data_IF_223543462365
#
_entry.id   IF_223543462365
#
_cell.length_a   1.000
_cell.length_b   1.000
_cell.length_c   1.000
_cell.angle_alpha   90.00
_cell.angle_beta   90.00
_cell.angle_gamma   90.00
#
_symmetry.space_group_name_H-M   'P 1'
#
loop_
_entity.id
_entity.type
_entity.pdbx_description
1 polymer ?
#
# COMPACT_ATOMS: atom_id res chain seq x y z
N UNK A 1 -1.37 0.56 4.06
CA UNK A 1 -0.33 0.06 4.63
C UNK A 1 0.06 -1.33 5.28
N UNK A 2 1.16 -2.01 4.41
CA UNK A 2 1.30 -3.54 4.97
C UNK A 2 1.58 -4.44 5.73
N UNK A 3 1.37 -3.29 6.97
CA UNK A 3 1.25 -3.45 8.39
C UNK A 3 0.45 -4.96 8.62
N UNK A 4 0.47 -6.01 9.52
CA UNK A 4 -0.34 -6.88 10.04
C UNK A 4 -1.88 -6.77 10.30
N UNK A 5 -2.58 -7.11 9.33
CA UNK A 5 -3.95 -6.89 9.78
C UNK A 5 -4.38 -7.27 10.92
N UNK A 6 -5.55 -6.40 11.21
CA UNK A 6 -6.51 -6.46 12.68
C UNK A 6 -7.23 -7.72 12.47
N UNK A 7 -7.29 -8.49 13.35
CA UNK A 7 -8.51 -9.96 13.52
C UNK A 7 -9.44 -8.84 14.53
N UNK A 8 -10.57 -8.57 13.84
CA UNK A 8 -11.72 -8.52 15.36
C UNK A 8 -12.63 -7.81 14.82
N UNK A 9 -13.21 -6.63 15.92
CA UNK A 9 -13.89 -6.22 15.61
C UNK A 9 -15.05 -6.45 15.87
N UNK A 10 -16.26 -5.25 15.82
CA UNK A 10 -17.68 -5.89 16.32
C UNK A 10 -18.42 -6.19 14.48
N UNK A 11 -18.88 -7.31 14.83
CA UNK A 11 -19.85 -8.11 13.66
C UNK A 11 -20.57 -6.93 12.43
N UNK A 12 -20.69 -7.05 11.89
CA UNK A 12 -21.32 -6.04 10.72
C UNK A 12 -22.66 -6.47 10.56
N UNK A 13 -23.61 -6.11 10.94
CA UNK A 13 -24.81 -6.32 11.09
C UNK A 13 -25.82 -5.24 9.82
N UNK A 14 -25.02 -4.36 9.50
CA UNK A 14 -26.01 -3.34 8.37
C UNK A 14 -24.83 -2.71 7.78
N UNK A 15 -25.16 -1.97 6.93
CA UNK A 15 -24.32 -1.27 5.31
C UNK A 15 -23.93 0.13 6.27
N UNK A 16 -24.92 0.43 6.58
CA UNK A 16 -24.50 1.68 8.30
C UNK A 16 -23.34 1.88 8.85
N UNK A 17 -23.10 0.57 9.16
CA UNK A 17 -22.00 0.53 10.11
C UNK A 17 -20.34 1.02 8.89
N UNK A 18 -20.36 0.55 7.86
CA UNK A 18 -19.62 0.58 7.54
C UNK A 18 -19.56 2.34 6.78
N UNK A 19 -20.48 2.52 5.98
CA UNK A 19 -20.60 3.89 5.64
C UNK A 19 -20.10 4.67 7.22
N UNK A 20 -20.48 4.59 8.60
CA UNK A 20 -20.16 4.96 9.59
C UNK A 20 -18.50 5.24 9.94
N UNK A 21 -18.03 4.23 9.32
CA UNK A 21 -16.38 3.60 9.42
C UNK A 21 -15.48 4.84 9.11
N UNK A 22 -16.17 5.45 7.57
CA UNK A 22 -15.68 6.45 6.95
C UNK A 22 -15.70 7.77 7.50
N UNK A 23 -17.33 7.95 7.90
CA UNK A 23 -17.41 8.88 8.52
C UNK A 23 -16.44 9.49 10.06
N UNK A 24 -16.30 8.50 10.32
CA UNK A 24 -15.03 8.99 11.56
C UNK A 24 -13.93 9.13 11.45
N UNK A 25 -13.84 9.49 10.34
CA UNK A 25 -12.43 9.86 9.89
C UNK A 25 -12.30 11.40 9.29
N UNK A 26 -13.52 11.77 9.92
CA UNK A 26 -13.83 13.68 10.00
C UNK A 26 -13.57 14.31 11.11
N UNK A 27 -12.69 15.18 10.81
CA UNK A 27 -12.31 15.90 12.23
C UNK A 27 -11.93 17.24 11.69
N UNK A 28 -11.88 17.96 12.80
CA UNK A 28 -11.97 19.67 13.29
C UNK A 28 -10.63 19.78 12.35
N UNK A 29 -10.08 21.39 11.45
CA UNK A 29 -9.28 21.76 10.71
C UNK A 29 -7.80 22.02 11.35
N UNK A 30 -8.07 21.77 13.10
CA UNK A 30 -6.90 21.76 13.80
C UNK A 30 -6.21 20.81 13.40
N UNK A 31 -6.58 19.78 13.48
CA UNK A 31 -6.15 18.00 13.89
C UNK A 31 -6.26 17.75 12.33
N UNK A 32 -5.90 18.53 11.63
CA UNK A 32 -5.75 17.78 10.41
C UNK A 32 -4.25 17.53 10.43
N UNK A 33 -3.32 16.58 9.62
CA UNK A 33 -2.00 16.09 9.53
C UNK A 33 -1.93 15.88 8.37
N UNK A 34 -0.61 15.48 8.13
CA UNK A 34 0.27 15.35 6.89
C UNK A 34 0.64 13.76 7.02
N UNK A 35 0.26 12.84 6.36
CA UNK A 35 1.08 11.78 6.35
C UNK A 35 1.77 11.32 5.10
N UNK A 36 2.88 11.15 4.81
CA UNK A 36 3.79 10.65 3.85
C UNK A 36 4.56 9.45 3.71
N UNK A 37 4.22 8.46 2.50
CA UNK A 37 4.66 7.48 2.50
C UNK A 37 5.48 7.33 1.34
N UNK A 38 6.52 6.32 0.92
CA UNK A 38 7.73 6.53 0.03
C UNK A 38 7.85 5.50 -0.01
N UNK A 39 8.01 4.63 -1.32
CA UNK A 39 9.04 3.48 -1.36
C UNK A 39 10.30 3.61 -2.35
N UNK A 40 11.45 2.80 -1.87
CA UNK A 40 12.15 2.77 -2.83
C UNK A 40 13.19 1.43 -2.77
N UNK A 41 14.09 0.95 -4.34
CA UNK A 41 14.61 0.12 -4.19
C UNK A 41 16.62 -0.28 -4.04
N UNK A 42 16.22 -1.66 -2.87
CA UNK A 42 17.27 -1.11 -2.16
C UNK A 42 18.06 -2.47 -3.79
N UNK A 43 19.11 -2.20 -4.17
CA UNK A 43 20.47 -2.94 -4.87
C UNK A 43 22.25 -3.42 -4.51
N UNK A 44 22.48 -4.46 -4.69
CA UNK A 44 24.01 -4.69 -4.45
C UNK A 44 24.64 -3.71 -5.32
N UNK A 45 25.98 -2.84 -4.11
CA UNK A 45 26.85 -2.06 -4.99
C UNK A 45 28.01 -2.84 -6.30
N UNK A 46 27.69 -4.16 -5.65
CA UNK A 46 28.93 -5.44 -6.74
C UNK A 46 28.38 -5.59 -8.18
N UNK A 47 26.93 -5.79 -7.69
CA UNK A 47 26.47 -6.17 -9.56
C UNK A 47 25.29 -5.23 -9.45
N UNK A 48 24.77 -4.59 -9.36
CA UNK A 48 23.62 -4.07 -9.05
C UNK A 48 21.73 -5.05 -8.76
N UNK A 49 22.27 -6.16 -8.45
CA UNK A 49 20.69 -7.55 -7.77
C UNK A 49 20.48 -6.68 -6.81
N UNK A 50 18.98 -6.79 -7.11
CA UNK A 50 17.71 -6.92 -5.80
C UNK A 50 18.42 -7.71 -4.92
N UNK A 51 18.51 -7.03 -3.56
CA UNK A 51 18.92 -8.27 -2.10
C UNK A 51 17.53 -9.10 -2.00
N UNK A 52 18.17 -10.48 -1.45
CA UNK A 52 16.83 -11.24 -1.08
C UNK A 52 16.54 -10.74 0.38
N UNK A 53 15.42 -11.45 0.95
CA UNK A 53 15.16 -11.08 2.11
C UNK A 53 16.14 -12.04 3.13
N UNK A 54 16.49 -12.43 2.82
CA UNK A 54 17.78 -14.00 3.11
C UNK A 54 18.98 -13.11 3.34
N UNK A 55 20.11 -13.73 4.68
CA UNK A 55 21.43 -12.85 4.06
C UNK A 55 21.88 -11.71 4.77
N UNK A 56 23.24 -11.97 4.52
CA UNK A 56 24.11 -11.00 5.30
C UNK A 56 23.70 -9.58 4.62
N UNK A 57 23.73 -9.78 3.36
CA UNK A 57 23.44 -8.49 2.57
C UNK A 57 21.76 -8.06 2.05
N UNK A 58 21.25 -9.01 2.75
CA UNK A 58 19.22 -9.09 2.67
C UNK A 58 18.78 -7.93 3.47
N UNK A 59 17.84 -7.90 2.96
CA UNK A 59 16.44 -6.88 3.54
C UNK A 59 16.10 -6.91 5.13
N UNK A 60 16.32 -8.48 5.49
CA UNK A 60 16.06 -8.92 6.92
C UNK A 60 17.05 -8.38 7.80
N UNK A 61 18.40 -8.13 7.05
CA UNK A 61 19.82 -7.73 7.92
C UNK A 61 19.56 -6.20 7.74
N UNK A 62 18.94 -5.59 6.47
CA UNK A 62 19.08 -4.20 7.17
C UNK A 62 17.81 -3.36 8.11
N UNK A 63 16.91 -4.53 8.15
CA UNK A 63 15.50 -4.04 8.91
C UNK A 63 16.13 -4.46 10.72
N UNK A 64 16.89 -5.81 11.09
CA UNK A 64 17.11 -5.55 12.07
C UNK A 64 18.36 -4.81 12.92
N UNK A 65 19.70 -4.69 11.77
CA UNK A 65 20.13 -3.48 11.64
C UNK A 65 19.72 -2.13 12.54
N UNK A 66 18.59 -1.53 11.84
CA UNK A 66 18.36 -0.46 11.83
C UNK A 66 17.30 -0.21 13.48
N UNK A 67 16.47 -1.91 13.66
CA UNK A 67 16.08 -2.28 14.94
C UNK A 67 16.78 -1.84 15.98
N UNK A 68 18.01 -2.80 15.74
CA UNK A 68 19.44 -2.62 16.90
C UNK A 68 20.00 -1.48 17.37
N UNK A 69 19.92 -0.73 16.13
CA UNK A 69 20.75 0.52 16.37
C UNK A 69 19.95 1.82 16.80
N UNK A 70 19.13 2.27 16.08
CA UNK A 70 18.12 3.12 16.48
C UNK A 70 17.05 2.98 16.76
N UNK A 71 16.75 2.35 17.87
CA UNK A 71 15.47 1.31 18.65
C UNK A 71 13.71 1.26 17.92
N UNK A 72 14.19 1.15 16.37
CA UNK A 72 13.27 0.00 16.00
C UNK A 72 12.58 -0.70 16.80
N UNK A 73 11.02 -0.97 16.48
CA UNK A 73 10.30 -1.91 17.30
C UNK A 73 10.05 -3.01 16.20
N UNK A 74 10.10 -4.01 16.55
CA UNK A 74 10.27 -5.39 15.09
C UNK A 74 8.54 -5.96 15.76
N UNK A 75 7.94 -5.86 14.05
CA UNK A 75 7.44 -6.63 13.96
C UNK A 75 7.65 -7.68 12.86
N UNK A 76 7.03 -9.40 13.52
CA UNK A 76 7.24 -10.35 12.93
C UNK A 76 6.09 -10.92 12.52
N UNK A 77 6.65 -12.07 11.34
CA UNK A 77 5.70 -12.72 10.44
C UNK A 77 5.91 -13.65 10.29
N UNK A 78 5.35 -15.31 11.34
CA UNK A 78 6.28 -16.84 11.17
C UNK A 78 7.98 -16.76 11.15
N UNK A 79 8.20 -15.54 12.30
CA UNK A 79 9.59 -15.49 13.06
C UNK A 79 10.47 -14.60 12.16
N UNK A 80 10.19 -14.08 11.31
CA UNK A 80 10.75 -12.96 9.95
C UNK A 80 10.04 -11.79 10.74
N UNK A 81 11.48 -10.94 10.75
CA UNK A 81 11.42 -9.27 10.58
C UNK A 81 10.45 -8.87 9.49
N UNK A 82 9.30 -8.53 9.25
CA UNK A 82 8.35 -7.79 8.33
C UNK A 82 8.24 -6.81 8.10
N UNK A 83 8.32 -5.24 9.21
CA UNK A 83 8.21 -4.51 9.65
C UNK A 83 8.99 -4.10 11.09
N UNK A 84 8.77 -2.60 10.84
CA UNK A 84 9.54 -2.17 11.92
C UNK A 84 8.83 -1.07 12.51
N UNK A 85 8.44 -0.48 13.62
CA UNK A 85 7.71 0.60 14.22
C UNK A 85 8.76 1.68 15.04
N UNK A 86 8.09 3.18 15.07
CA UNK A 86 8.89 4.01 15.65
C UNK A 86 8.06 4.89 16.13
N UNK A 87 7.66 5.77 17.54
CA UNK A 87 6.81 7.24 17.18
C UNK A 87 6.14 7.60 15.98
N UNK A 88 5.11 6.80 15.61
CA UNK A 88 4.33 6.53 14.64
C UNK A 88 4.36 6.26 13.01
N UNK A 89 6.01 6.54 13.49
CA UNK A 89 6.43 5.62 11.67
C UNK A 89 6.47 4.17 11.72
N UNK A 90 6.37 3.91 10.19
CA UNK A 90 6.28 2.33 10.04
C UNK A 90 7.13 1.99 9.08
N UNK A 91 8.34 0.94 8.92
CA UNK A 91 8.93 1.06 7.60
C UNK A 91 8.10 -0.98 7.68
N UNK A 92 8.11 -0.90 6.02
CA UNK A 92 7.18 -2.05 5.68
C UNK A 92 8.17 -2.48 4.18
N UNK A 93 7.45 -3.43 3.66
CA UNK A 93 7.94 -4.39 2.92
C UNK A 93 7.22 -4.46 1.61
N UNK A 94 7.23 -4.14 0.61
CA UNK A 94 6.23 -4.43 -0.49
C UNK A 94 6.94 -5.77 -1.21
N UNK A 95 6.05 -6.21 -2.23
CA UNK A 95 6.51 -7.73 -2.51
C UNK A 95 7.36 -7.85 -3.13
N UNK A 96 8.44 -7.01 -3.76
CA UNK A 96 9.72 -7.02 -4.54
C UNK A 96 10.07 -6.66 -3.75
N UNK A 97 10.39 -6.29 -2.59
CA UNK A 97 11.92 -6.15 -1.44
C UNK A 97 11.39 -4.24 -1.42
N UNK A 98 10.58 -3.48 -2.05
CA UNK A 98 10.84 -2.18 -2.20
C UNK A 98 10.57 -1.71 -0.93
N UNK A 99 11.72 -0.96 -0.15
CA UNK A 99 11.41 -0.64 1.21
C UNK A 99 11.12 0.92 1.89
N UNK A 100 9.84 0.57 1.93
CA UNK A 100 8.45 1.78 2.74
C UNK A 100 9.11 2.40 3.69
N UNK A 101 9.07 4.01 3.86
CA UNK A 101 8.65 4.80 5.09
C UNK A 101 7.18 4.80 5.03
N UNK A 102 6.55 4.63 5.67
CA UNK A 102 4.81 5.11 6.54
C UNK A 102 4.98 5.98 7.41
N UNK A 103 5.47 7.61 7.29
CA UNK A 103 5.61 8.40 8.10
C UNK A 103 4.44 8.66 9.04
N UNK A 104 4.80 9.37 10.20
CA UNK A 104 3.93 9.80 11.33
C UNK A 104 2.83 11.12 10.99
N UNK A 105 1.35 10.96 11.27
CA UNK A 105 0.69 12.09 10.81
C UNK A 105 1.67 13.32 11.23
N UNK A 106 2.29 14.12 10.92
CA UNK A 106 3.10 15.68 11.27
C UNK A 106 1.82 16.82 10.93
N UNK A 107 2.24 17.79 11.61
CA UNK A 107 1.29 19.41 11.06
C UNK A 107 1.92 20.22 10.03
N UNK A 108 2.92 19.87 9.41
CA UNK A 108 3.75 20.54 8.60
C UNK A 108 4.50 20.26 7.60
N UNK A 109 5.09 20.70 6.76
CA UNK A 109 6.10 19.45 5.38
C UNK A 109 7.44 19.95 5.68
N UNK A 110 7.67 21.01 6.61
CA UNK A 110 9.10 21.04 7.46
C UNK A 110 9.61 19.52 8.30
N UNK A 111 8.40 18.87 8.89
CA UNK A 111 8.32 18.30 9.69
C UNK A 111 8.34 16.61 8.94
N UNK A 112 7.63 16.26 7.51
CA UNK A 112 7.89 15.42 6.55
C UNK A 112 9.32 15.48 5.97
N UNK A 113 9.53 16.37 5.85
CA UNK A 113 10.97 16.80 4.93
C UNK A 113 12.03 16.15 6.12
N UNK A 114 12.24 16.84 7.66
CA UNK A 114 12.66 16.44 8.79
C UNK A 114 12.48 14.83 8.60
N UNK A 115 11.45 14.10 8.74
CA UNK A 115 11.35 12.98 8.59
C UNK A 115 11.89 11.65 7.53
N UNK A 116 11.50 12.46 6.73
CA UNK A 116 12.18 11.53 5.54
C UNK A 116 13.93 11.46 5.41
N UNK A 117 14.52 12.49 5.94
CA UNK A 117 15.64 12.41 5.83
C UNK A 117 16.21 12.18 6.82
N UNK A 118 15.55 12.16 8.06
CA UNK A 118 16.07 11.25 9.45
C UNK A 118 16.13 9.67 8.74
N UNK A 119 15.01 8.88 8.28
CA UNK A 119 14.98 7.85 7.60
C UNK A 119 16.05 7.41 6.57
N UNK A 120 16.23 8.43 5.79
CA UNK A 120 17.03 8.03 4.47
C UNK A 120 18.92 7.92 5.39
N UNK A 121 18.49 9.12 5.89
CA UNK A 121 20.05 9.19 6.61
C UNK A 121 20.60 8.17 7.70
N UNK A 122 19.68 7.40 8.20
CA UNK A 122 19.65 5.81 9.23
C UNK A 122 19.66 4.67 8.05
N UNK A 123 19.08 4.57 7.26
CA UNK A 123 18.96 3.46 5.98
C UNK A 123 19.89 3.92 5.34
N UNK A 124 20.62 4.72 5.08
CA UNK A 124 22.19 4.99 4.33
C UNK A 124 23.42 4.61 5.05
N UNK A 125 23.14 4.51 6.39
CA UNK A 125 24.40 4.55 6.93
C UNK A 125 24.40 2.86 7.28
N UNK A 126 23.03 1.94 7.34
CA UNK A 126 22.89 0.64 7.49
C UNK A 126 23.40 -0.05 5.91
N UNK A 127 22.90 0.33 4.92
CA UNK A 127 22.92 0.04 3.68
C UNK A 127 24.38 0.19 3.06
N UNK A 128 25.32 1.01 3.69
CA UNK A 128 26.81 1.49 3.42
C UNK A 128 27.73 0.11 4.21
N UNK A 129 27.07 -0.39 5.46
CA UNK A 129 27.80 -1.28 5.28
C UNK A 129 27.54 -2.82 5.23
N UNK A 130 26.42 -2.91 4.77
CA UNK A 130 25.91 -4.19 3.99
C UNK A 130 26.38 -3.94 2.66
N UNK A 131 27.11 -3.24 2.02
CA UNK A 131 27.39 -3.26 0.50
C UNK A 131 26.06 -2.34 -0.31
N UNK A 132 25.20 -2.18 -0.15
CA UNK A 132 23.85 -1.63 -0.62
C UNK A 132 23.64 -0.09 -0.86
N UNK A 133 23.34 0.28 -1.95
CA UNK A 133 22.78 1.09 -2.22
C UNK A 133 21.19 1.50 -2.54
N UNK A 134 20.31 2.41 -2.53
CA UNK A 134 19.12 2.82 -2.24
C UNK A 134 18.70 3.40 -3.91
N UNK A 135 17.82 3.41 -4.73
CA UNK A 135 17.27 3.94 -6.04
C UNK A 135 15.66 4.64 -5.80
N UNK A 136 15.60 5.69 -5.85
CA UNK A 136 14.21 6.04 -5.96
C UNK A 136 14.46 7.00 -7.34
N UNK A 137 12.71 5.93 -7.72
CA UNK A 137 12.10 6.12 -9.23
C UNK A 137 11.16 5.14 -9.45
N UNK A 138 10.09 5.09 -10.16
CA UNK A 138 8.71 4.89 -10.26
C UNK A 138 8.94 3.28 -11.05
N UNK A 139 9.76 2.70 -11.52
CA UNK A 139 9.72 1.35 -12.34
C UNK A 139 11.00 1.03 -11.59
N UNK A 140 11.22 -0.26 -11.65
CA UNK A 140 12.80 -1.16 -11.31
C UNK A 140 13.50 -0.95 -13.45
N UNK A 141 14.63 -0.16 -13.56
CA UNK A 141 15.16 0.02 -14.75
C UNK A 141 15.75 -1.12 -15.10
N UNK A 142 16.36 -2.36 -14.58
CA UNK A 142 17.33 -2.98 -14.80
C UNK A 142 16.59 -4.47 -14.88
N UNK A 143 16.19 -4.63 -14.02
CA UNK A 143 15.54 -5.97 -13.87
C UNK A 143 14.61 -6.77 -14.13
N UNK A 144 14.05 -7.98 -14.61
CA UNK A 144 12.83 -8.70 -15.17
C UNK A 144 12.32 -8.93 -14.03
N UNK A 145 11.23 -9.33 -14.39
CA UNK A 145 10.16 -9.58 -13.00
C UNK A 145 10.57 -11.54 -12.79
N UNK A 146 11.15 -11.98 -13.55
CA UNK A 146 11.89 -13.10 -12.57
C UNK A 146 13.02 -13.04 -12.01
N UNK A 147 13.64 -11.94 -12.26
CA UNK A 147 14.98 -11.69 -11.01
C UNK A 147 14.81 -11.06 -9.81
N UNK A 148 13.37 -10.46 -9.66
CA UNK A 148 13.21 -9.84 -8.42
C UNK A 148 12.52 -11.07 -7.52
N UNK A 149 13.16 -10.73 -6.27
CA UNK A 149 12.90 -12.14 -5.29
C UNK A 149 11.41 -11.16 -4.57
N UNK A 150 10.84 -12.20 -3.86
CA UNK A 150 9.77 -11.88 -3.14
C UNK A 150 9.50 -12.21 -1.58
N UNK A 151 9.29 -10.81 -1.06
CA UNK A 151 9.64 -11.12 0.59
C UNK A 151 8.20 -11.93 0.82
N UNK A 152 9.16 -12.35 2.11
CA UNK A 152 8.05 -13.30 2.76
C UNK A 152 7.04 -13.06 3.63
N UNK A 153 5.72 -12.55 2.37
CA UNK A 153 4.55 -12.38 3.79
C UNK A 153 3.34 -13.17 3.06
N UNK A 154 2.66 -13.98 3.70
CA UNK A 154 1.43 -14.61 3.43
C UNK A 154 0.54 -13.85 2.05
N UNK A 155 0.06 -12.54 2.40
CA UNK A 155 -0.66 -11.96 1.72
C UNK A 155 -0.29 -12.03 0.64
N UNK A 156 1.31 -11.66 0.17
CA UNK A 156 1.24 -11.80 -1.02
C UNK A 156 1.34 -12.49 -1.95
N UNK A 157 1.58 -14.04 -1.51
CA UNK A 157 1.11 -15.21 -2.13
C UNK A 157 -0.45 -15.05 -3.01
N UNK A 158 -1.28 -14.72 -2.16
CA UNK A 158 -2.54 -14.82 -2.47
C UNK A 158 -2.54 -13.78 -3.70
N UNK A 159 -1.91 -12.65 -3.55
CA UNK A 159 -2.06 -11.33 -4.84
C UNK A 159 -1.50 -11.87 -5.73
N UNK A 160 -0.33 -12.25 -6.14
CA UNK A 160 0.35 -12.53 -6.95
C UNK A 160 -0.39 -13.87 -7.54
N UNK A 161 -1.07 -14.78 -7.33
CA UNK A 161 -1.77 -15.86 -7.88
C UNK A 161 -3.06 -15.08 -8.23
N UNK A 162 -3.72 -14.14 -7.54
CA UNK A 162 -5.21 -13.37 -8.01
C UNK A 162 -4.76 -12.28 -9.36
N UNK A 163 -3.58 -11.80 -9.14
CA UNK A 163 -3.01 -11.00 -10.15
C UNK A 163 -2.75 -11.49 -11.56
N UNK A 164 -2.59 -12.28 -11.82
CA UNK A 164 -2.41 -13.43 -13.34
C UNK A 164 -3.86 -13.37 -14.06
N UNK A 165 -4.81 -13.45 -13.09
CA UNK A 165 -6.18 -13.38 -13.46
C UNK A 165 -6.68 -12.41 -14.09
N UNK A 166 -6.46 -11.19 -13.50
CA UNK A 166 -7.15 -9.79 -13.74
C UNK A 166 -6.65 -9.06 -14.61
N UNK A 167 -5.31 -9.35 -15.07
CA UNK A 167 -4.42 -7.77 -15.58
C UNK A 167 -2.96 -9.02 -16.15
N UNK A 168 -2.68 -8.32 -17.16
CA UNK A 168 -1.11 -8.79 -17.19
C UNK A 168 -0.13 -7.86 -16.67
N UNK A 169 -0.27 -6.66 -16.22
CA UNK A 169 0.99 -5.84 -15.23
C UNK A 169 1.09 -6.36 -14.04
N UNK A 170 -0.24 -6.95 -13.05
CA UNK A 170 0.20 -6.96 -11.82
C UNK A 170 0.46 -7.09 -11.19
N UNK A 171 1.19 -8.22 -11.57
CA UNK A 171 2.78 -8.39 -11.00
C UNK A 171 3.81 -7.70 -11.01
N UNK A 172 4.07 -6.46 -11.96
CA UNK A 172 5.01 -5.55 -12.21
C UNK A 172 4.76 -4.40 -10.99
N UNK A 173 3.18 -4.39 -10.42
CA UNK A 173 2.97 -3.41 -10.24
C UNK A 173 3.46 -3.50 -8.72
N UNK A 174 3.16 -5.31 -7.98
CA UNK A 174 3.69 -5.51 -7.25
C UNK A 174 5.20 -5.59 -6.58
N UNK A 175 6.00 -5.64 -7.87
CA UNK A 175 7.48 -6.67 -7.53
C UNK A 175 8.45 -4.97 -8.07
N UNK A 176 7.82 -4.36 -8.54
CA UNK A 176 8.95 -3.82 -9.56
C UNK A 176 8.48 -2.14 -9.72
N UNK A 177 7.39 -1.50 -9.09
CA UNK A 177 6.85 -0.03 -9.43
C UNK A 177 7.41 0.24 -7.40
N UNK A 178 7.52 1.76 -7.29
CA UNK A 178 8.31 2.05 -6.32
C UNK A 178 7.17 3.72 -6.70
N UNK A 179 6.29 4.39 -5.46
CA UNK A 179 5.90 5.45 -5.37
C UNK A 179 5.95 5.90 -4.26
N UNK A 180 5.65 7.53 -4.36
CA UNK A 180 5.26 8.56 -3.12
C UNK A 180 4.56 9.12 -3.03
N UNK A 181 3.18 9.32 -2.08
CA UNK A 181 2.15 9.17 -1.29
C UNK A 181 1.89 10.11 -0.40
N UNK A 182 0.71 11.09 -0.59
CA UNK A 182 0.65 11.52 0.74
C UNK A 182 -0.79 11.11 1.22
N UNK A 183 -0.54 11.50 2.79
CA UNK A 183 -2.60 11.49 2.93
C UNK A 183 -2.96 12.24 3.85
N UNK A 184 -4.39 12.78 3.27
CA UNK A 184 -4.75 14.22 4.11
C UNK A 184 -6.10 13.69 4.66
N UNK A 185 -6.33 14.34 5.31
CA UNK A 185 -7.33 14.19 6.26
C UNK A 185 -8.07 15.14 5.65
N UNK A 186 -9.77 14.84 6.06
CA UNK A 186 -11.03 15.28 5.46
C UNK A 186 -11.59 15.93 7.15
N UNK A 187 -12.77 17.04 6.55
CA UNK A 187 -13.55 17.85 8.07
C UNK A 187 -14.87 16.98 8.30
N UNK A 188 -15.61 16.55 7.00
CA UNK A 188 -16.78 16.60 6.76
C UNK A 188 -17.34 15.39 5.74
N UNK A 189 -18.70 14.70 5.31
CA UNK A 189 -18.60 13.98 4.17
C UNK A 189 -18.52 15.17 2.86
N UNK A 190 -18.92 16.61 3.17
CA UNK A 190 -18.85 17.60 2.04
C UNK A 190 -17.45 17.75 1.58
N UNK A 191 -16.43 18.21 2.56
CA UNK A 191 -14.85 18.46 2.22
C UNK A 191 -14.28 17.22 1.87
N UNK A 192 -14.84 16.50 2.37
CA UNK A 192 -14.29 14.45 1.60
C UNK A 192 -14.62 14.76 0.04
N UNK A 193 -16.19 14.96 -0.23
CA UNK A 193 -16.53 14.66 -1.69
C UNK A 193 -15.74 16.12 -2.56
N UNK A 194 -15.42 17.00 -2.03
CA UNK A 194 -14.66 18.16 -2.56
C UNK A 194 -13.28 17.88 -2.96
N UNK A 195 -12.67 17.66 -1.76
CA UNK A 195 -11.05 17.16 -1.94
C UNK A 195 -10.73 15.89 -2.80
N UNK A 196 -11.53 14.78 -2.89
CA UNK A 196 -11.78 13.41 -3.64
C UNK A 196 -11.96 14.08 -5.14
N UNK A 197 -12.56 14.46 -5.30
CA UNK A 197 -12.77 15.13 -7.14
C UNK A 197 -12.08 16.38 -7.51
N UNK A 198 -11.25 17.38 -6.18
CA UNK A 198 -10.43 18.02 -6.97
C UNK A 198 -9.08 17.13 -7.08
N UNK A 199 -8.32 15.90 -6.17
CA UNK A 199 -7.76 15.05 -6.02
C UNK A 199 -7.29 14.27 -7.40
N UNK A 200 -8.62 13.72 -7.64
CA UNK A 200 -8.79 12.87 -8.79
C UNK A 200 -8.97 13.96 -10.07
N UNK A 201 -9.14 15.07 -10.40
CA UNK A 201 -9.01 15.83 -11.66
C UNK A 201 -7.78 15.98 -11.58
N UNK A 202 -6.97 16.44 -10.64
CA UNK A 202 -5.31 17.06 -10.63
C UNK A 202 -4.26 15.54 -10.56
N UNK A 203 -4.69 14.33 -10.28
CA UNK A 203 -3.64 13.02 -10.25
C UNK A 203 -3.20 13.13 -11.53
N UNK A 204 -3.33 13.13 -12.77
CA UNK A 204 -2.69 13.23 -14.13
C UNK A 204 -1.52 14.30 -14.49
N UNK A 205 -2.38 15.11 -13.48
CA UNK A 205 -0.82 16.49 -13.61
C UNK A 205 0.10 16.20 -12.22
N UNK A 206 -0.37 15.45 -11.38
CA UNK A 206 1.06 15.05 -10.33
C UNK A 206 2.05 14.28 -11.26
N UNK A 207 1.32 13.16 -11.62
CA UNK A 207 1.62 12.17 -12.30
C UNK A 207 2.93 12.39 -13.21
N UNK A 208 2.33 13.76 -14.15
CA UNK A 208 3.02 13.93 -14.73
C UNK A 208 4.76 14.81 -14.40
N UNK A 209 3.79 15.73 -13.43
CA UNK A 209 5.45 16.38 -12.48
C UNK A 209 6.31 15.29 -11.97
N UNK A 210 5.94 14.37 -11.27
CA UNK A 210 6.43 13.38 -10.90
C UNK A 210 7.21 11.94 -11.98
N UNK A 211 6.21 12.43 -12.89
CA UNK A 211 7.42 10.60 -13.97
C UNK A 211 8.57 10.77 -14.01
N UNK A 212 9.10 9.28 -13.24
CA UNK A 212 10.46 9.11 -13.32
C UNK A 212 10.79 7.56 -13.63
N UNK A 213 10.21 7.19 -14.49
CA UNK A 213 10.36 5.88 -14.90
C UNK A 213 10.26 4.99 -16.24
N UNK A 214 11.08 5.87 -17.22
CA UNK A 214 11.30 5.86 -18.40
C UNK A 214 11.78 4.62 -18.93
N UNK A 215 12.65 4.10 -18.47
CA UNK A 215 12.71 2.89 -18.60
C UNK A 215 12.49 1.24 -17.92
N UNK A 216 12.86 0.14 -18.72
CA UNK A 216 12.48 -1.27 -18.39
C UNK A 216 13.52 -2.19 -18.98
N UNK A 217 14.15 -3.34 -17.97
CA UNK A 217 14.74 -4.38 -18.64
C UNK A 217 16.26 -3.55 -19.60
N UNK A 218 16.89 -2.18 -18.90
CA UNK A 218 17.86 -1.80 -19.82
C UNK A 218 17.71 -0.90 -20.80
N UNK A 219 16.11 -0.60 -21.17
CA UNK A 219 15.58 -0.03 -22.51
C UNK A 219 14.91 1.02 -22.23
N UNK A 220 14.79 2.08 -22.85
CA UNK A 220 13.63 3.24 -23.02
C UNK A 220 12.68 2.29 -23.16
N UNK A 221 11.21 2.65 -22.65
CA UNK A 221 10.05 2.12 -22.94
C UNK A 221 8.97 2.85 -24.07
N UNK A 222 9.32 4.62 -23.90
CA UNK A 222 8.99 5.42 -25.19
C UNK A 222 7.63 6.09 -24.20
N UNK A 223 7.80 6.11 -22.83
CA UNK A 223 6.69 7.16 -22.29
C UNK A 223 7.71 7.62 -20.80
N UNK A 224 7.52 8.39 -20.05
CA UNK A 224 7.81 8.99 -19.13
C UNK A 224 7.58 8.38 -17.68
N UNK A 225 6.52 7.42 -17.56
CA UNK A 225 6.36 6.67 -16.34
C UNK A 225 5.66 5.80 -17.03
N UNK A 226 6.18 4.50 -16.42
CA UNK A 226 6.17 2.98 -16.77
C UNK A 226 5.10 2.83 -15.74
N UNK A 227 5.63 2.81 -14.62
CA UNK A 227 4.86 2.99 -13.25
C UNK A 227 3.34 3.11 -13.29
N UNK A 228 2.99 4.61 -13.67
CA UNK A 228 1.33 4.76 -14.28
C UNK A 228 0.79 3.70 -14.72
N UNK A 229 1.85 3.46 -16.34
CA UNK A 229 1.25 2.72 -17.07
C UNK A 229 0.56 1.65 -16.38
N UNK A 230 1.85 0.89 -15.65
CA UNK A 230 1.48 -0.72 -15.33
C UNK A 230 0.18 -0.52 -14.11
N UNK A 231 -0.28 0.25 -13.46
CA UNK A 231 -1.80 0.61 -13.02
C UNK A 231 -2.74 0.37 -13.97
N UNK A 232 -2.69 1.19 -15.29
CA UNK A 232 -3.86 0.48 -16.11
C UNK A 232 -4.52 -0.74 -16.65
N UNK A 233 -3.51 -1.66 -16.25
CA UNK A 233 -3.41 -2.97 -16.94
C UNK A 233 -3.25 -3.79 -16.01
N UNK A 234 -3.47 -3.21 -14.20
CA UNK A 234 -3.26 -4.21 -12.97
C UNK A 234 -4.35 -5.32 -12.83
N UNK A 235 -5.66 -4.31 -12.31
CA UNK A 235 -6.57 -4.99 -12.14
C UNK A 235 -8.19 -4.11 -12.19
N UNK A 236 -8.69 -3.86 -13.00
CA UNK A 236 -9.79 -3.14 -13.44
C UNK A 236 -10.82 -2.74 -12.51
N UNK A 237 -10.80 -3.88 -11.82
CA UNK A 237 -12.22 -3.76 -10.34
C UNK A 237 -11.76 -2.85 -9.42
N UNK A 238 -10.64 -2.44 -9.09
CA UNK A 238 -9.88 -2.29 -7.88
C UNK A 238 -8.82 -0.47 -8.39
N UNK A 239 -8.96 -0.51 -9.39
CA UNK A 239 -7.86 0.43 -9.69
C UNK A 239 -8.89 1.51 -10.73
N UNK A 240 -7.70 2.72 -11.15
CA UNK A 240 -8.26 4.15 -12.54
C UNK A 240 -8.94 4.83 -11.49
N UNK A 241 -9.79 6.32 -12.39
CA UNK A 241 -9.84 7.21 -11.66
C UNK A 241 -11.82 7.10 -11.36
N UNK A 242 -12.29 6.10 -10.90
CA UNK A 242 -13.62 6.40 -10.28
C UNK A 242 -14.46 7.67 -10.54
N UNK A 243 -14.36 7.23 -12.02
CA UNK A 243 -16.08 8.64 -12.88
C UNK A 243 -17.13 8.54 -11.87
N UNK A 244 -17.71 7.36 -11.00
CA UNK A 244 -18.85 7.89 -10.42
C UNK A 244 -18.40 8.95 -9.28
N UNK A 245 -17.25 8.93 -8.35
CA UNK A 245 -16.87 10.28 -7.48
C UNK A 245 -17.39 12.08 -8.37
N UNK A 246 -17.29 11.82 -9.65
CA UNK A 246 -17.96 12.97 -10.21
C UNK A 246 -19.48 13.07 -10.23
N UNK A 247 -20.11 11.97 -10.15
CA UNK A 247 -21.95 12.06 -9.98
C UNK A 247 -22.68 13.01 -8.98
N UNK A 248 -23.48 13.31 -8.96
CA UNK A 248 -24.54 13.75 -8.18
C UNK A 248 -25.03 13.14 -6.82
N UNK A 249 -24.71 12.99 -5.94
CA UNK A 249 -25.06 12.48 -4.86
C UNK A 249 -23.91 11.47 -4.39
N UNK A 250 -22.68 11.74 -4.79
CA UNK A 250 -21.53 11.02 -4.19
C UNK A 250 -20.99 11.02 -3.04
N UNK A 251 -21.03 10.33 -2.07
CA UNK A 251 -20.61 10.62 -0.79
C UNK A 251 -20.33 8.99 0.16
N UNK A 252 -19.86 8.63 1.00
CA UNK A 252 -19.13 8.11 2.16
C UNK A 252 -20.21 7.07 1.25
N UNK A 253 -21.53 6.55 1.49
CA UNK A 253 -22.46 5.66 1.17
C UNK A 253 -21.92 4.71 0.04
N UNK A 254 -22.18 5.69 -1.41
CA UNK A 254 -21.58 5.34 -2.49
C UNK A 254 -20.51 4.92 -2.58
N UNK A 255 -18.80 5.20 -1.86
CA UNK A 255 -17.67 4.41 -1.70
C UNK A 255 -17.89 3.27 -1.24
N UNK A 256 -18.98 3.19 -0.30
CA UNK A 256 -19.35 1.91 0.77
C UNK A 256 -19.91 1.09 -0.29
N UNK A 257 -20.54 1.43 -1.02
CA UNK A 257 -20.86 0.67 -2.55
C UNK A 257 -19.92 0.31 -3.34
N UNK A 258 -19.12 0.90 -3.75
CA UNK A 258 -18.19 0.68 -4.59
C UNK A 258 -17.12 -0.71 -4.14
N UNK A 259 -16.74 -0.68 -2.56
CA UNK A 259 -16.11 -1.20 -1.85
C UNK A 259 -16.19 -2.77 -2.08
N UNK A 260 -17.95 -2.38 -1.50
CA UNK A 260 -19.03 -4.25 -1.55
C UNK A 260 -18.70 -4.77 -2.74
N UNK A 261 -18.11 -4.02 -4.06
CA UNK A 261 -18.65 -4.78 -5.08
C UNK A 261 -16.93 -4.82 -5.67
N UNK A 262 -15.58 -4.43 -5.22
CA UNK A 262 -14.41 -4.68 -5.56
C UNK A 262 -14.17 -6.56 -4.78
N UNK A 263 -14.01 -7.67 -5.98
CA UNK A 263 -13.40 -8.53 -4.91
C UNK A 263 -12.34 -8.39 -3.77
N UNK A 264 -12.78 -9.54 -2.58
CA UNK A 264 -12.14 -9.71 -1.96
C UNK A 264 -10.37 -10.42 -2.64
N UNK A 265 -9.40 -9.87 -1.35
CA UNK A 265 -8.31 -10.86 -1.68
C UNK A 265 -8.23 -12.19 -0.94
N UNK A 266 -8.05 -11.57 0.94
CA UNK A 266 -8.42 -12.80 2.03
C UNK A 266 -9.26 -12.44 2.86
N UNK A 267 -9.29 -12.88 3.77
CA UNK A 267 -9.66 -13.02 5.17
C UNK A 267 -8.86 -13.02 6.60
N UNK A 268 -8.32 -12.51 7.39
CA UNK A 268 -7.02 -12.96 8.18
C UNK A 268 -8.12 -13.72 9.21
N UNK A 269 -7.40 -14.80 9.42
CA UNK A 269 -8.21 -15.54 11.02
C UNK A 269 -6.84 -16.38 11.29
N UNK A 270 -6.69 -16.38 13.15
CA UNK A 270 -5.71 -16.95 13.75
C UNK A 270 -4.22 -17.02 13.60
N UNK A 271 -4.47 -15.63 12.82
CA UNK A 271 -2.58 -15.76 12.77
C UNK A 271 -2.40 -15.79 11.16
N UNK A 272 -3.35 -16.62 10.44
CA UNK A 272 -3.21 -16.53 8.89
C UNK A 272 -3.76 -15.97 7.89
N UNK A 273 -3.20 -15.99 6.80
CA UNK A 273 -3.92 -15.28 5.48
C UNK A 273 -5.04 -16.17 4.57
N UNK A 274 -6.40 -16.15 4.70
CA UNK A 274 -7.47 -17.17 4.19
C UNK A 274 -7.58 -16.60 2.95
N UNK A 275 -7.28 -17.26 1.55
CA UNK A 275 -7.51 -16.54 0.11
C UNK A 275 -8.85 -16.71 0.10
N UNK A 276 -9.63 -16.15 0.34
CA UNK A 276 -10.75 -15.38 -0.62
C UNK A 276 -11.13 -14.72 -1.98
N UNK A 277 -9.90 -15.12 -2.76
CA UNK A 277 -9.85 -14.19 -3.90
C UNK A 277 -10.66 -14.14 -5.13
N UNK A 278 -11.21 -13.08 -5.56
CA UNK A 278 -12.30 -13.14 -6.32
C UNK A 278 -13.28 -13.34 -5.69
N UNK A 279 -13.87 -13.25 -4.42
CA UNK A 279 -15.18 -13.44 -3.66
C UNK A 279 -15.66 -12.29 -3.17
N UNK A 280 -16.96 -12.21 -3.12
CA UNK A 280 -17.58 -11.11 -2.42
C UNK A 280 -17.76 -10.77 -1.07
N UNK A 281 -17.11 -9.67 -0.80
CA UNK A 281 -17.40 -9.00 0.85
C UNK A 281 -19.28 -8.75 1.10
N UNK A 282 -20.17 -8.92 -0.05
CA UNK A 282 -21.23 -8.89 0.17
C UNK A 282 -21.55 -10.24 0.88
N UNK A 283 -21.26 -11.54 0.31
CA UNK A 283 -21.62 -12.68 0.76
C UNK A 283 -20.60 -12.91 2.07
N UNK A 284 -19.40 -12.70 2.31
CA UNK A 284 -19.27 -12.65 3.54
C UNK A 284 -19.52 -12.17 4.60
N UNK A 285 -19.96 -10.92 4.55
CA UNK A 285 -21.28 -10.59 5.60
C UNK A 285 -22.37 -11.32 5.51
N UNK A 286 -22.63 -12.31 4.92
CA UNK A 286 -24.19 -13.10 5.17
C UNK A 286 -23.64 -14.26 5.68
N UNK A 287 -22.30 -14.82 5.72
CA UNK A 287 -21.30 -16.37 6.17
C UNK A 287 -21.36 -17.21 5.01
N UNK A 288 -21.93 -16.57 3.90
CA UNK A 288 -21.99 -17.38 2.48
C UNK A 288 -20.55 -17.80 2.04
N UNK A 289 -19.05 -17.18 2.43
CA UNK A 289 -17.89 -17.73 1.63
C UNK A 289 -17.45 -18.68 1.94
N UNK A 290 -17.46 -19.85 0.58
CA UNK A 290 -16.97 -20.67 0.70
C UNK A 290 -15.97 -21.75 1.12
N UNK A 291 -14.82 -20.82 1.61
CA UNK A 291 -13.68 -21.07 2.43
C UNK A 291 -13.85 -20.93 3.98
N UNK A 292 -14.68 -19.72 4.35
CA UNK A 292 -15.00 -19.34 5.82
C UNK A 292 -16.57 -19.60 6.04
N UNK A 293 -17.29 -21.11 5.64
CA UNK A 293 -18.34 -21.23 5.98
C UNK A 293 -19.10 -20.84 7.10
N UNK A 294 -19.92 -19.99 7.38
CA UNK A 294 -20.78 -19.42 8.19
C UNK A 294 -20.07 -18.49 8.68
N UNK A 295 -19.05 -18.22 8.47
CA UNK A 295 -18.27 -16.72 9.50
C UNK A 295 -18.86 -15.80 8.72
N UNK A 296 -19.71 -14.61 9.12
CA UNK A 296 -19.67 -12.91 8.81
C UNK A 296 -18.50 -12.03 9.40
N UNK A 297 -18.53 -11.80 8.25
CA UNK A 297 -17.99 -10.47 8.55
C UNK A 297 -17.66 -9.21 9.26
N UNK A 298 -16.56 -9.55 10.03
CA UNK A 298 -16.65 -8.36 11.28
C UNK A 298 -15.76 -7.13 10.46
N UNK A 299 -15.73 -5.97 11.69
CA UNK A 299 -15.23 -4.67 10.93
C UNK A 299 -13.46 -4.46 10.75
N UNK A 300 -12.91 -4.93 11.45
CA UNK A 300 -11.46 -5.42 11.14
C UNK A 300 -11.10 -5.73 9.75
N UNK A 301 -12.23 -6.99 9.28
CA UNK A 301 -12.51 -7.09 7.48
C UNK A 301 -12.68 -6.55 7.01
N UNK A 302 -13.72 -5.37 7.08
CA UNK A 302 -13.50 -3.76 6.23
C UNK A 302 -12.44 -3.36 6.42
N UNK A 303 -12.01 -3.05 7.52
CA UNK A 303 -10.74 -2.32 6.96
C UNK A 303 -9.47 -2.37 6.42
N UNK A 304 -9.68 -4.44 6.54
CA UNK A 304 -8.50 -5.19 5.65
C UNK A 304 -8.66 -4.42 3.81
N UNK A 305 -10.30 -4.68 3.99
CA UNK A 305 -10.32 -4.72 2.15
C UNK A 305 -10.17 -3.46 1.94
N UNK A 306 -10.56 -2.64 2.54
CA UNK A 306 -10.58 -1.19 2.04
C UNK A 306 -9.30 -0.63 1.71
N UNK A 307 -8.29 -1.37 2.31
CA UNK A 307 -6.87 -1.42 2.39
C UNK A 307 -5.94 -2.28 0.80
N UNK A 308 -7.61 -2.95 -0.26
CA UNK A 308 -7.11 -3.91 -1.17
C UNK A 308 -7.80 -2.84 -2.46
N UNK A 309 -8.16 -1.83 -2.59
CA UNK A 309 -8.53 -0.79 -3.48
C UNK A 309 -7.38 0.15 -3.54
N UNK A 310 -6.70 0.29 -5.20
CA UNK A 310 -5.55 1.13 -5.70
C UNK A 310 -6.23 1.92 -7.18
N UNK A 311 -7.15 2.86 -6.61
CA UNK A 311 -7.83 3.86 -7.74
C UNK A 311 -6.49 5.07 -7.25
N UNK A 312 -6.72 5.96 -8.61
CA UNK A 312 -5.80 7.08 -8.28
C UNK A 312 -5.75 7.76 -7.56
N UNK A 313 -6.79 8.11 -6.54
CA UNK A 313 -7.06 8.72 -5.06
C UNK A 313 -7.95 7.35 -4.42
N UNK A 314 -7.55 7.12 -3.15
CA UNK A 314 -8.18 6.44 -2.56
C UNK A 314 -8.73 7.21 -1.20
N UNK A 315 -10.25 6.33 -0.91
CA UNK A 315 -10.60 6.71 0.46
C UNK A 315 -10.52 5.77 1.25
N UNK A 316 -9.99 5.95 2.52
CA UNK A 316 -9.84 5.41 3.89
C UNK A 316 -10.87 6.69 4.44
N UNK A 317 -10.19 6.48 6.15
CA UNK A 317 -10.89 7.23 7.02
C UNK A 317 -9.90 8.71 6.50
N UNK A 318 -8.99 9.18 5.82
CA UNK A 318 -8.53 10.09 5.30
C UNK A 318 -8.33 9.76 3.40
N UNK A 319 -8.26 10.54 2.91
CA UNK A 319 -7.59 10.45 1.42
C UNK A 319 -6.30 10.15 1.09
#
# INVERSE_FOLDING_TARGET
>A
MAAPPSSGGDPITSKQQLVDWFAVGSKPKSDWRIGTEHEKFMFRLSDFSRPEYEGPDGIGAILNTLADRFGWTRLKEDGNTVALTRDGCNITLEPGGQFELSGAPVENLHQTCSEANAHLNETREVCAELGLGMLGVGFDPIWSRAEVPWMPKGRYKIMREYMQKVGTRGLDMMQRTCTIQTNLDFGSEADMVEKFRISLALQPLATALFADSPFVEGKPTGRVSERSFVWTDTDPDRCGMLEFVFEDGFGFERYADYMLDVPMYFAFRNGDYMDVSGESFREFMKGKLPQLPGEEAHMGDWSDHITTAFPEVRMKRFL
#
